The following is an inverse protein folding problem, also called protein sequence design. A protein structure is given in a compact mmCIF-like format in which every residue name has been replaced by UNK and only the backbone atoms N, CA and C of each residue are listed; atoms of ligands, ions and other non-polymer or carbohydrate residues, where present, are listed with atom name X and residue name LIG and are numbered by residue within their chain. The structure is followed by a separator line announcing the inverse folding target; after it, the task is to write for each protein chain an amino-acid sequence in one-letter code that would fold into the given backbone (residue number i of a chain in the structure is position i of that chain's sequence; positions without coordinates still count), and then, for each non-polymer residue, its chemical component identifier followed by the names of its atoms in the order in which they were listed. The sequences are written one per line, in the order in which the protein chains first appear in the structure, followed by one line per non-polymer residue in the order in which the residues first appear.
data_IF_238250835419
#
_entry.id   IF_238250835419
#
_cell.length_a   1.000
_cell.length_b   1.000
_cell.length_c   1.000
_cell.angle_alpha   90.00
_cell.angle_beta   90.00
_cell.angle_gamma   90.00
#
_symmetry.space_group_name_H-M   'P 1'
#
loop_
_entity.id
_entity.type
_entity.pdbx_description
1 polymer ?
#
# COMPACT_ATOMS: atom_id res chain seq x y z
N UNK A 1 5.55 -0.27 -3.26
CA UNK A 1 5.09 -1.24 -4.15
C UNK A 1 3.64 -1.39 -4.80
N UNK A 2 2.57 -0.97 -3.77
CA UNK A 2 1.09 -0.81 -4.11
C UNK A 2 1.72 0.77 -5.31
N UNK A 3 1.62 1.29 -4.13
CA UNK A 3 1.99 2.73 -5.43
C UNK A 3 2.26 3.47 -6.69
N UNK A 4 3.63 2.20 -6.35
CA UNK A 4 4.37 1.83 -7.98
C UNK A 4 2.96 1.46 -9.20
N UNK A 5 2.98 0.04 -8.55
CA UNK A 5 1.63 -0.97 -9.27
C UNK A 5 0.27 0.27 -9.72
N UNK A 6 0.34 0.95 -9.00
CA UNK A 6 -0.91 1.90 -9.53
C UNK A 6 -0.31 2.55 -10.56
N UNK A 7 0.46 3.23 -9.99
CA UNK A 7 1.44 4.48 -11.09
C UNK A 7 1.51 4.08 -12.54
N UNK A 8 2.27 2.61 -12.46
CA UNK A 8 2.09 1.31 -13.49
C UNK A 8 0.78 1.69 -14.36
N UNK A 9 -0.46 1.29 -12.96
CA UNK A 9 -1.28 1.42 -14.34
C UNK A 9 -2.30 2.64 -14.60
N UNK A 10 -1.82 3.59 -14.29
CA UNK A 10 -2.01 4.58 -15.11
C UNK A 10 -1.31 5.59 -15.73
N UNK A 11 0.00 5.12 -16.24
CA UNK A 11 0.60 5.09 -17.32
C UNK A 11 0.33 4.21 -18.20
N UNK A 12 0.29 3.26 -17.83
CA UNK A 12 -0.68 2.20 -19.02
C UNK A 12 -2.17 2.74 -19.25
N UNK A 13 -3.07 2.94 -18.56
CA UNK A 13 -4.55 3.23 -19.35
C UNK A 13 -4.92 4.47 -19.45
N UNK A 14 -4.40 5.42 -18.69
CA UNK A 14 -4.39 6.57 -19.16
C UNK A 14 -3.18 7.75 -19.65
N UNK A 15 -2.05 7.07 -19.55
CA UNK A 15 -0.63 7.86 -20.26
C UNK A 15 -0.38 8.62 -18.78
N UNK A 16 -0.57 8.77 -17.97
CA UNK A 16 -0.16 9.39 -16.63
C UNK A 16 1.39 9.46 -17.17
N UNK A 17 1.82 11.10 -16.64
CA UNK A 17 3.44 10.80 -16.58
C UNK A 17 4.18 10.15 -15.74
N UNK A 18 5.33 9.56 -16.19
CA UNK A 18 5.79 8.44 -15.74
C UNK A 18 7.52 8.61 -15.01
N UNK A 19 8.15 8.79 -14.44
CA UNK A 19 9.26 8.35 -14.47
C UNK A 19 10.24 7.43 -13.75
N UNK A 20 10.76 6.65 -14.76
CA UNK A 20 11.14 5.07 -14.30
C UNK A 20 12.26 5.58 -13.43
N UNK A 21 12.81 6.60 -13.25
CA UNK A 21 14.55 6.73 -12.36
C UNK A 21 13.99 7.09 -10.86
N UNK A 22 12.83 7.45 -11.24
CA UNK A 22 12.19 7.59 -9.24
C UNK A 22 11.41 6.37 -8.95
N UNK A 23 10.55 5.26 -9.91
CA UNK A 23 10.62 4.20 -9.60
C UNK A 23 11.71 3.28 -9.07
N UNK A 24 12.87 3.20 -9.99
CA UNK A 24 13.83 2.55 -9.57
C UNK A 24 14.31 2.81 -8.46
N UNK A 25 14.34 3.75 -7.77
CA UNK A 25 15.14 4.29 -6.67
C UNK A 25 13.82 3.76 -5.50
N UNK A 26 12.40 4.05 -5.79
CA UNK A 26 11.76 3.23 -4.39
C UNK A 26 11.73 2.36 -4.21
N UNK A 27 11.90 1.54 -5.22
CA UNK A 27 12.40 0.01 -5.71
C UNK A 27 13.26 -0.76 -5.01
N UNK A 28 14.58 -0.23 -4.79
CA UNK A 28 15.72 -0.13 -4.60
C UNK A 28 15.87 -0.24 -2.86
N UNK A 29 15.05 0.33 -2.69
CA UNK A 29 14.91 1.20 -1.28
C UNK A 29 14.18 0.30 -0.57
N UNK A 30 13.08 -0.35 -1.03
CA UNK A 30 12.21 -1.16 -0.79
C UNK A 30 12.87 -2.88 -0.37
N UNK A 31 13.59 -2.97 -1.63
CA UNK A 31 14.19 -4.44 -1.77
C UNK A 31 15.35 -4.28 -0.45
N UNK A 32 15.98 -3.13 -0.06
CA UNK A 32 17.12 -2.85 0.77
C UNK A 32 16.39 -3.35 2.34
N UNK A 33 15.57 -2.40 2.21
CA UNK A 33 14.37 -2.45 3.82
C UNK A 33 13.86 -4.52 3.73
N UNK A 34 13.11 -4.86 2.75
CA UNK A 34 12.45 -6.23 2.97
C UNK A 34 13.65 -7.00 3.20
N UNK A 35 14.70 -6.81 2.22
CA UNK A 35 15.80 -7.69 3.13
C UNK A 35 16.50 -7.70 4.32
N UNK A 36 16.59 -6.45 4.59
CA UNK A 36 17.38 -6.00 6.14
C UNK A 36 16.02 -6.92 7.25
N UNK A 37 14.48 -7.06 6.87
CA UNK A 37 13.77 -7.65 7.73
C UNK A 37 13.70 -9.30 7.69
N UNK A 38 14.32 -9.28 6.42
CA UNK A 38 14.19 -10.83 6.26
C UNK A 38 15.79 -11.77 7.17
N UNK A 39 16.51 -10.94 7.28
CA UNK A 39 17.50 -11.51 7.53
C UNK A 39 17.90 -11.07 9.25
N UNK A 40 16.72 -10.17 9.78
CA UNK A 40 16.91 -9.78 11.36
C UNK A 40 16.54 -11.37 12.18
N UNK A 41 17.32 -11.76 12.59
CA UNK A 41 17.10 -12.80 13.54
C UNK A 41 16.72 -12.19 15.14
N UNK A 42 16.13 -10.63 15.36
CA UNK A 42 15.93 -10.38 16.81
C UNK A 42 14.89 -8.88 16.55
N UNK A 43 14.39 -8.56 17.16
CA UNK A 43 13.08 -7.41 17.54
C UNK A 43 13.93 -5.89 17.36
N UNK A 44 15.19 -5.92 16.66
CA UNK A 44 15.91 -5.07 16.49
C UNK A 44 15.61 -4.62 15.10
N UNK A 45 14.78 -3.36 14.73
CA UNK A 45 14.41 -2.65 13.77
C UNK A 45 15.26 -2.32 13.13
N UNK A 46 14.90 -2.22 11.47
CA UNK A 46 15.96 -2.25 10.36
C UNK A 46 15.72 -0.73 10.25
N UNK A 47 16.55 0.32 11.24
CA UNK A 47 16.18 1.86 11.46
C UNK A 47 17.06 2.09 10.63
N UNK A 48 18.38 1.94 9.77
CA UNK A 48 18.90 2.59 8.98
C UNK A 48 18.11 2.28 7.76
N UNK A 49 18.35 1.27 7.36
CA UNK A 49 17.28 1.07 5.79
C UNK A 49 15.73 1.56 5.82
N UNK A 50 15.48 1.70 7.00
CA UNK A 50 14.16 2.92 6.64
C UNK A 50 14.25 4.13 7.15
N UNK A 51 15.14 4.52 7.50
CA UNK A 51 15.57 5.74 7.33
C UNK A 51 16.01 6.54 6.23
N UNK A 52 16.79 5.59 5.51
CA UNK A 52 16.92 5.29 3.91
C UNK A 52 16.34 5.26 3.05
N UNK A 53 15.42 4.36 2.92
CA UNK A 53 13.98 4.52 2.12
C UNK A 53 12.88 5.33 2.49
N UNK A 54 12.94 5.99 3.16
CA UNK A 54 12.25 7.50 3.54
C UNK A 54 12.84 8.40 2.94
N UNK A 55 13.99 8.98 3.31
CA UNK A 55 14.52 9.87 2.52
C UNK A 55 14.34 9.54 1.48
N UNK A 56 14.87 8.50 0.31
CA UNK A 56 15.04 8.19 -1.03
C UNK A 56 13.10 8.18 -1.40
N UNK A 57 12.26 7.61 -0.71
CA UNK A 57 11.13 8.27 -1.30
C UNK A 57 10.41 9.76 -1.21
N UNK A 58 10.98 10.51 -0.23
CA UNK A 58 10.88 12.21 -0.81
C UNK A 58 12.15 12.43 -1.83
N UNK A 59 13.07 11.93 -2.00
CA UNK A 59 13.76 12.13 -3.23
C UNK A 59 13.19 11.76 -4.23
N UNK A 60 12.28 11.01 -4.74
CA UNK A 60 11.77 10.56 -5.79
C UNK A 60 10.06 11.55 -5.80
N UNK A 61 10.17 11.73 -4.87
CA UNK A 61 8.82 13.01 -5.31
C UNK A 61 9.08 14.36 -5.50
N UNK A 62 10.42 14.34 -5.09
CA UNK A 62 10.92 15.85 -5.57
C UNK A 62 11.04 15.75 -6.87
N UNK A 63 12.11 14.70 -7.40
CA UNK A 63 11.97 14.39 -8.47
C UNK A 63 10.42 14.69 -9.56
N UNK A 64 9.46 13.79 -9.77
CA UNK A 64 8.43 13.47 -9.89
C UNK A 64 7.65 15.01 -9.81
N UNK A 65 8.26 16.02 -8.74
CA UNK A 65 6.81 16.81 -8.10
C UNK A 65 5.58 16.14 -7.79
N UNK A 66 4.82 15.16 -7.21
CA UNK A 66 3.91 14.64 -6.99
C UNK A 66 4.73 13.50 -5.71
N UNK A 67 4.01 13.19 -5.45
CA UNK A 67 3.65 11.86 -4.36
C UNK A 67 3.75 10.41 -4.71
N UNK A 68 3.15 10.66 -6.01
CA UNK A 68 3.01 9.19 -6.95
C UNK A 68 3.68 8.54 -6.74
N UNK A 69 5.17 8.55 -6.64
CA UNK A 69 5.84 6.79 -6.22
C UNK A 69 5.68 6.27 -5.16
N UNK A 70 4.97 7.63 -4.13
CA UNK A 70 5.15 6.60 -2.54
C UNK A 70 3.34 6.98 -1.87
N UNK A 71 2.33 6.70 -3.13
CA UNK A 71 0.83 7.29 -2.51
C UNK A 71 0.38 6.73 -3.71
N UNK A 72 -0.31 5.57 -3.20
CA UNK A 72 -1.06 4.95 -4.41
C UNK A 72 -2.53 4.99 -3.58
N UNK A 73 -3.50 3.82 -4.18
CA UNK A 73 -4.31 3.32 -3.46
C UNK A 73 -4.91 3.04 -1.91
N UNK A 74 -3.16 2.10 -1.70
CA UNK A 74 -2.94 2.08 -0.13
C UNK A 74 -3.47 3.29 0.63
N UNK A 75 -2.78 4.77 0.00
CA UNK A 75 -3.16 5.79 0.36
C UNK A 75 -4.34 6.17 0.75
N UNK A 76 -4.58 6.18 -0.49
CA UNK A 76 -5.97 6.35 -0.28
C UNK A 76 -7.18 6.09 0.43
N UNK A 77 -7.04 4.29 1.15
CA UNK A 77 -7.59 3.83 2.38
C UNK A 77 -7.25 4.80 3.02
N UNK A 78 -6.03 4.99 4.00
CA UNK A 78 -5.56 5.58 4.65
C UNK A 78 -6.21 6.70 5.18
N UNK A 79 -6.43 7.86 3.95
CA UNK A 79 -6.84 9.64 3.98
C UNK A 79 -8.66 8.73 3.98
N UNK A 80 -8.83 7.82 3.83
CA UNK A 80 -10.82 7.75 4.08
C UNK A 80 -10.84 7.21 5.53
N UNK A 81 -9.42 6.36 6.28
CA UNK A 81 -9.53 6.73 7.72
C UNK A 81 -9.55 7.56 8.24
N UNK A 82 -8.56 8.37 8.07
CA UNK A 82 -8.45 9.97 8.69
C UNK A 82 -9.54 10.77 9.11
N UNK A 83 -10.54 10.61 7.43
CA UNK A 83 -11.80 11.76 7.50
C UNK A 83 -12.61 10.80 8.00
N UNK A 84 -12.73 9.32 8.81
CA UNK A 84 -13.72 8.78 9.43
C UNK A 84 -13.73 8.27 10.76
N UNK A 85 -12.45 8.40 11.35
CA UNK A 85 -12.26 7.97 12.96
C UNK A 85 -12.69 8.48 14.04
N UNK A 86 -12.54 9.73 13.57
CA UNK A 86 -12.55 11.11 14.51
C UNK A 86 -11.46 11.25 15.48
N UNK A 87 -10.48 10.02 15.59
CA UNK A 87 -9.07 10.06 16.44
C UNK A 87 -8.07 9.48 15.80
N UNK A 88 -6.88 10.30 16.57
CA UNK A 88 -5.93 9.93 15.15
C UNK A 88 -5.64 8.53 15.62
N UNK A 89 -5.03 8.15 14.10
CA UNK A 89 -4.15 6.95 14.15
C UNK A 89 -2.87 7.08 13.92
N UNK A 90 -1.70 6.02 14.23
CA UNK A 90 -0.81 6.14 13.22
C UNK A 90 -0.77 6.02 11.64
N UNK A 91 -0.57 7.07 11.02
CA UNK A 91 -0.70 6.97 9.31
C UNK A 91 0.20 5.84 8.52
N UNK A 92 1.12 5.37 8.92
CA UNK A 92 2.16 4.37 8.95
C UNK A 92 1.50 2.81 8.87
N UNK A 93 0.78 2.70 10.06
CA UNK A 93 -0.47 1.43 10.03
C UNK A 93 -1.57 1.89 9.24
N UNK A 94 -2.13 2.96 8.88
CA UNK A 94 -3.03 2.72 8.03
C UNK A 94 -3.15 2.74 6.93
N UNK A 95 -1.56 3.41 6.10
CA UNK A 95 -0.95 2.71 4.84
C UNK A 95 -0.38 0.95 4.92
N UNK A 96 0.02 0.35 5.94
CA UNK A 96 -0.04 -0.84 6.03
C UNK A 96 -1.28 -2.11 5.95
N UNK A 97 -2.47 -1.41 6.55
CA UNK A 97 -3.67 -1.78 6.60
C UNK A 97 -4.24 -1.84 5.23
N UNK A 98 -4.15 -0.67 4.22
CA UNK A 98 -4.14 -0.07 2.86
C UNK A 98 -3.43 -0.69 1.88
N UNK A 99 -1.93 -1.41 2.19
CA UNK A 99 -1.25 -2.27 1.56
C UNK A 99 -1.53 -3.90 1.49
N UNK A 100 -2.15 -3.95 2.47
CA UNK A 100 -2.73 -5.18 2.69
C UNK A 100 -4.07 -5.46 1.80
N UNK A 101 -4.91 -4.91 1.60
CA UNK A 101 -6.07 -4.72 1.09
C UNK A 101 -6.16 -4.40 -0.42
N UNK A 102 -5.27 -3.03 -0.86
CA UNK A 102 -4.66 -3.29 -2.42
C UNK A 102 -3.62 -3.95 -3.05
N UNK A 103 -3.01 -4.70 -2.02
CA UNK A 103 -2.08 -5.91 -2.61
C UNK A 103 -2.81 -7.21 -2.94
N UNK A 104 -3.82 -7.09 -1.91
CA UNK A 104 -5.19 -8.60 -1.88
C UNK A 104 -5.80 -8.46 -3.65
N UNK A 105 -6.16 -7.03 -3.61
CA UNK A 105 -6.68 -6.72 -5.05
C UNK A 105 -6.27 -6.62 -6.11
N UNK A 106 -4.82 -6.05 -6.35
CA UNK A 106 -3.82 -6.73 -7.36
C UNK A 106 -3.79 -7.86 -7.51
N UNK A 107 -3.42 -8.86 -6.90
CA UNK A 107 -3.75 -10.21 -6.74
C UNK A 107 -4.23 -10.83 -7.32
N UNK A 108 -5.47 -10.75 -7.29
CA UNK A 108 -6.92 -10.87 -7.91
C UNK A 108 -7.23 -10.52 -9.21
N UNK A 109 -7.03 -8.76 -9.47
CA UNK A 109 -7.42 -7.97 -10.49
C UNK A 109 -6.29 -7.75 -11.61
N UNK A 110 -5.30 -7.34 -10.97
CA UNK A 110 -4.31 -6.77 -11.86
C UNK A 110 -2.72 -8.01 -12.57
N UNK A 111 -3.20 -8.37 -14.30
CA UNK A 111 -2.45 -9.31 -14.50
C UNK A 111 -1.10 -8.73 -14.86
N UNK A 112 -0.64 -8.09 -14.46
CA UNK A 112 0.60 -7.33 -14.24
C UNK A 112 1.51 -6.91 -12.84
N UNK A 113 0.89 -7.62 -12.15
CA UNK A 113 0.77 -7.49 -10.49
C UNK A 113 2.35 -8.14 -10.37
N UNK A 114 3.07 -7.74 -9.41
CA UNK A 114 4.26 -8.38 -9.04
C UNK A 114 4.15 -9.96 -9.07
N UNK A 115 5.16 -10.91 -9.12
CA UNK A 115 5.19 -11.77 -9.61
C UNK A 115 6.52 -12.45 -8.69
N UNK A 116 7.54 -11.86 -8.16
CA UNK A 116 8.55 -11.92 -7.45
C UNK A 116 7.91 -12.11 -6.01
N UNK A 117 8.52 -13.06 -5.61
CA UNK A 117 7.63 -13.29 -3.99
C UNK A 117 7.48 -12.52 -2.95
N UNK A 118 8.69 -11.84 -2.89
CA UNK A 118 9.04 -11.03 -1.97
C UNK A 118 7.73 -9.62 -2.03
N UNK A 119 6.80 -9.85 -3.39
CA UNK A 119 6.05 -8.50 -3.42
C UNK A 119 4.74 -9.37 -3.09
N UNK A 120 4.55 -10.49 -3.12
CA UNK A 120 3.13 -10.95 -3.30
C UNK A 120 2.33 -10.63 -1.50
N UNK A 121 1.12 -10.71 -1.39
CA UNK A 121 0.93 -10.46 0.16
C UNK A 121 0.83 -11.01 1.32
N UNK A 122 1.65 -12.53 1.30
CA UNK A 122 2.14 -13.78 1.66
C UNK A 122 2.93 -12.85 2.49
N UNK A 123 4.27 -12.60 1.48
CA UNK A 123 5.62 -12.05 2.04
C UNK A 123 5.41 -10.71 2.74
N UNK A 124 4.32 -9.83 2.17
CA UNK A 124 3.87 -8.21 2.92
C UNK A 124 3.10 -8.93 4.24
N UNK A 125 2.81 -9.73 4.25
CA UNK A 125 2.21 -9.73 5.78
C UNK A 125 3.31 -10.83 6.74
N UNK A 126 4.19 -11.39 5.86
CA UNK A 126 5.50 -11.69 6.76
C UNK A 126 6.22 -10.55 7.08
N UNK A 127 6.96 -9.64 6.53
CA UNK A 127 7.47 -8.62 7.11
C UNK A 127 6.55 -7.73 8.09
N UNK A 128 5.55 -7.32 7.65
CA UNK A 128 4.51 -6.60 8.64
C UNK A 128 4.45 -7.84 10.30
N UNK A 129 4.78 -9.01 10.24
CA UNK A 129 4.61 -9.67 11.29
C UNK A 129 6.04 -9.71 12.22
N UNK A 130 7.02 -9.89 11.70
CA UNK A 130 8.59 -9.70 11.81
C UNK A 130 8.71 -8.25 12.52
N UNK A 131 7.75 -7.13 11.82
CA UNK A 131 8.49 -5.81 12.74
C UNK A 131 7.37 -5.77 13.60
N UNK A 132 5.78 -6.19 13.60
CA UNK A 132 5.35 -6.10 15.00
C UNK A 132 4.02 -5.04 14.32
N UNK A 133 4.06 -5.20 13.46
CA UNK A 133 2.61 -4.29 12.62
C UNK A 133 1.60 -5.24 12.50
N UNK A 134 0.27 -4.42 13.29
CA UNK A 134 -1.01 -5.52 12.97
C UNK A 134 -1.56 -5.96 11.78
N UNK A 135 -2.56 -7.28 12.05
CA UNK A 135 -2.48 -8.31 11.33
C UNK A 135 -4.07 -8.87 11.14
N UNK A 136 -4.85 -8.70 11.81
CA UNK A 136 -6.17 -7.71 11.67
C UNK A 136 -6.98 -6.95 12.21
N UNK A 137 -7.91 -6.84 11.96
CA UNK A 137 -9.04 -5.48 12.29
C UNK A 137 -9.08 -5.72 13.67
N UNK A 138 -8.70 -7.08 14.69
CA UNK A 138 -9.23 -6.78 16.12
C UNK A 138 -7.86 -6.31 16.77
N UNK A 139 -6.77 -6.26 16.53
CA UNK A 139 -5.60 -5.90 16.69
C UNK A 139 -5.26 -4.52 16.53
N UNK A 140 -5.94 -3.86 15.50
CA UNK A 140 -6.10 -2.32 15.13
C UNK A 140 -7.21 -1.61 15.76
N UNK A 141 -8.51 -2.46 16.38
CA UNK A 141 -9.67 -1.52 16.88
C UNK A 141 -10.62 -1.11 15.96
N UNK A 142 -10.33 -1.34 14.39
CA UNK A 142 -11.17 -0.87 13.35
C UNK A 142 -12.24 -1.61 12.78
N UNK A 143 -13.71 -0.91 12.71
CA UNK A 143 -14.88 -1.64 12.65
C UNK A 143 -14.82 -2.31 10.86
N UNK A 144 -14.88 -3.80 11.46
CA UNK A 144 -15.52 -4.22 9.72
C UNK A 144 -16.10 -3.11 8.69
N UNK A 145 -17.27 -2.75 9.30
CA UNK A 145 -17.82 -1.48 8.05
C UNK A 145 -17.13 -0.83 7.90
N UNK A 146 -16.34 0.36 8.35
CA UNK A 146 -15.32 1.22 8.27
C UNK A 146 -14.51 0.59 6.91
N UNK A 147 -13.76 -0.54 7.09
CA UNK A 147 -13.19 -1.17 6.18
C UNK A 147 -14.06 -1.18 4.68
N UNK A 148 -14.86 -1.95 4.92
CA UNK A 148 -15.93 -1.81 3.63
C UNK A 148 -15.90 -0.70 2.94
N UNK A 149 -16.34 0.36 3.51
CA UNK A 149 -16.45 1.33 3.01
C UNK A 149 -15.62 2.23 2.91
N UNK A 150 -14.43 1.82 3.02
CA UNK A 150 -13.06 2.55 2.52
C UNK A 150 -12.47 2.07 1.44
N UNK A 151 -12.45 0.87 0.89
CA UNK A 151 -12.59 0.03 -0.03
C UNK A 151 -13.38 0.54 -0.95
N UNK A 152 -14.79 0.44 -0.94
CA UNK A 152 -15.36 0.94 -1.87
C UNK A 152 -15.31 2.58 -2.24
N UNK A 153 -15.00 3.67 -1.15
CA UNK A 153 -15.19 4.45 -1.46
C UNK A 153 -13.90 5.49 -1.52
N UNK A 154 -12.89 4.82 -1.03
CA UNK A 154 -11.34 6.36 -0.66
C UNK A 154 -11.11 6.43 -2.21
N UNK A 155 -11.71 5.75 -3.61
CA UNK A 155 -11.33 6.27 -4.95
C UNK A 155 -11.75 7.66 -5.04
N UNK A 156 -12.99 8.46 -4.23
CA UNK A 156 -13.33 9.29 -4.42
C UNK A 156 -12.57 11.07 -3.48
N UNK A 157 -11.64 10.59 -2.72
CA UNK A 157 -10.54 11.25 -2.26
C UNK A 157 -9.02 11.76 -2.83
N UNK A 158 -9.18 11.38 -3.99
CA UNK A 158 -8.32 11.97 -4.90
C UNK A 158 -8.66 11.70 -6.36
N UNK A 159 -10.05 11.86 -7.05
CA UNK A 159 -10.70 11.50 -8.67
C UNK A 159 -9.37 11.60 -9.51
N UNK A 160 -8.46 12.10 -9.02
CA UNK A 160 -7.26 12.70 -10.62
C UNK A 160 -6.43 11.53 -10.49
N UNK A 161 -6.20 10.63 -9.49
CA UNK A 161 -5.53 9.65 -9.37
C UNK A 161 -5.76 8.68 -9.40
N UNK A 162 -5.52 8.02 -11.03
CA UNK A 162 -5.82 6.94 -10.94
C UNK A 162 -5.15 5.49 -10.24
N UNK A 163 -6.11 4.58 -9.97
CA UNK A 163 -5.36 3.79 -8.76
C UNK A 163 -6.28 2.33 -10.09
N UNK A 164 -5.81 1.34 -9.29
CA UNK A 164 -6.68 -0.06 -9.05
C UNK A 164 -8.53 0.08 -8.62
N UNK A 165 -8.75 1.03 -7.90
CA UNK A 165 -9.84 1.63 -7.34
C UNK A 165 -10.49 1.97 -8.46
N UNK A 166 -9.76 2.94 -9.02
CA UNK A 166 -10.66 4.10 -10.36
C UNK A 166 -10.99 2.53 -11.20
N UNK A 167 -10.12 1.61 -11.84
CA UNK A 167 -10.04 0.70 -12.70
C UNK A 167 -11.82 0.02 -12.46
N UNK A 168 -11.63 -0.39 -11.60
CA UNK A 168 -12.75 -1.72 -11.06
C UNK A 168 -13.66 -1.32 -10.15
N UNK A 169 -13.50 -0.12 -9.46
CA UNK A 169 -14.40 0.42 -8.26
C UNK A 169 -15.09 -0.91 -7.84
N UNK A 170 -14.86 -1.40 -6.99
CA UNK A 170 -15.24 -2.25 -6.59
C UNK A 170 -16.35 -2.17 -5.35
N UNK A 171 -17.60 -2.91 -5.35
CA UNK A 171 -18.85 -3.33 -4.87
C UNK A 171 -18.80 -3.62 -3.51
N UNK A 172 -19.80 -3.96 -2.47
CA UNK A 172 -19.81 -4.54 -1.80
C UNK A 172 -19.11 -6.42 -1.91
N UNK A 173 -19.86 -6.93 -2.30
CA UNK A 173 -19.15 -8.10 -2.47
C UNK A 173 -17.57 -8.57 -2.84
N UNK A 174 -17.16 -7.43 -3.84
CA UNK A 174 -15.64 -7.20 -3.95
C UNK A 174 -15.01 -7.04 -2.68
N UNK A 175 -15.19 -6.21 -1.96
CA UNK A 175 -15.39 -5.42 -0.62
C UNK A 175 -14.64 -6.42 0.26
N UNK A 176 -15.61 -7.29 0.58
CA UNK A 176 -15.94 -8.58 1.24
C UNK A 176 -15.15 -9.27 1.49
N UNK A 177 -14.73 -9.55 -0.26
CA UNK A 177 -13.80 -10.46 -0.83
C UNK A 177 -12.02 -10.08 0.09
N UNK A 178 -11.74 -8.71 -0.74
CA UNK A 178 -10.83 -7.77 -0.69
C UNK A 178 -9.83 -8.10 1.20
N UNK A 179 -11.24 -7.91 1.50
CA UNK A 179 -10.87 -7.89 3.23
C UNK A 179 -10.22 -9.60 3.55
N UNK A 180 -11.04 -10.40 3.06
CA UNK A 180 -11.02 -12.02 3.27
C UNK A 180 -9.55 -11.82 3.24
N UNK A 181 -9.36 -12.19 1.67
CA UNK A 181 -7.63 -12.46 0.88
C UNK A 181 -6.73 -11.45 1.58
N UNK A 182 -7.06 -10.07 1.87
CA UNK A 182 -6.10 -9.40 2.45
C UNK A 182 -5.48 -10.37 4.42
N UNK A 183 -6.48 -11.27 4.77
CA UNK A 183 -6.40 -11.82 5.82
C UNK A 183 -6.61 -10.85 6.98
N UNK A 184 -6.78 -9.59 6.68
CA UNK A 184 -7.64 -8.90 8.18
C UNK A 184 -8.68 -8.67 8.77
N UNK A 185 -9.51 -10.04 8.40
CA UNK A 185 -10.71 -10.15 8.52
C UNK A 185 -10.52 -11.03 10.30
#
# INVERSE_FOLDING_TARGET
MVSIKDWQLGREDVGEAYCPTAERLVLESLEILTGSIARSEGPEEPLTPLIRALINCGVAMMITGSSRPASGSEHLISHYLDMKLGCKYPHGVQCAIGTLLMASYHEMRNPNWWTEERYRLKMIREYFRRVGLPLSLDDIGLPRSLIINAIIEAWRIRPDRYTILHKYRPRTEDAELILKESGLE
#
